data_IF_399542525602
#
_entry.id   IF_399542525602
#
_cell.length_a   1.000
_cell.length_b   1.000
_cell.length_c   1.000
_cell.angle_alpha   90.00
_cell.angle_beta   90.00
_cell.angle_gamma   90.00
#
_symmetry.space_group_name_H-M   'P 1'
#
loop_
_entity.id
_entity.type
_entity.pdbx_description
1 polymer ?
#
# COMPACT_ATOMS: atom_id res chain seq x y z
N UNK A 1 -25.73 35.87 -16.67
CA UNK A 1 -24.22 35.91 -16.17
C UNK A 1 -23.94 35.79 -15.28
N UNK A 2 -22.86 34.74 -14.73
CA UNK A 2 -22.12 34.38 -13.86
C UNK A 2 -22.69 33.11 -12.98
N UNK A 3 -22.27 31.96 -12.57
CA UNK A 3 -20.90 30.99 -12.56
C UNK A 3 -20.85 30.92 -10.87
N UNK A 4 -20.78 30.02 -10.38
CA UNK A 4 -19.75 29.45 -9.37
C UNK A 4 -19.95 27.89 -9.59
N UNK A 5 -19.51 27.35 -10.07
CA UNK A 5 -18.23 26.86 -10.29
C UNK A 5 -17.96 25.93 -9.21
N UNK A 6 -17.99 24.33 -9.02
CA UNK A 6 -17.58 23.30 -8.96
C UNK A 6 -16.18 23.55 -8.09
N UNK A 7 -16.27 22.90 -6.39
CA UNK A 7 -14.73 22.16 -6.36
C UNK A 7 -15.01 21.02 -6.06
N UNK A 8 -14.90 20.32 -7.05
CA UNK A 8 -14.96 18.72 -6.72
C UNK A 8 -13.46 18.17 -6.63
N UNK A 9 -12.92 17.57 -5.23
CA UNK A 9 -11.66 16.96 -5.04
C UNK A 9 -11.85 15.52 -6.02
N UNK A 10 -10.39 14.90 -6.67
CA UNK A 10 -11.02 13.69 -6.85
C UNK A 10 -10.69 12.87 -6.02
N UNK A 11 -11.58 11.77 -6.15
CA UNK A 11 -11.76 10.84 -5.02
C UNK A 11 -13.41 10.08 -4.38
N UNK A 12 -14.10 10.73 -5.03
CA UNK A 12 -15.54 10.08 -4.14
C UNK A 12 -16.94 10.84 -5.45
N UNK A 13 -17.30 9.96 -5.55
CA UNK A 13 -18.79 10.41 -6.76
C UNK A 13 -19.75 10.56 -5.70
N UNK A 14 -20.04 11.89 -5.74
CA UNK A 14 -21.16 11.93 -5.03
C UNK A 14 -22.46 10.90 -4.66
N UNK A 15 -22.57 10.88 -3.66
CA UNK A 15 -23.87 9.82 -2.81
C UNK A 15 -24.98 10.01 -3.35
N UNK A 16 -25.96 9.31 -3.99
CA UNK A 16 -27.50 9.48 -4.96
C UNK A 16 -28.13 10.66 -3.80
N UNK A 17 -28.65 11.19 -4.43
CA UNK A 17 -29.74 12.59 -4.45
C UNK A 17 -31.13 12.05 -4.16
N UNK A 18 -31.65 12.70 -3.17
CA UNK A 18 -32.74 12.16 -2.33
C UNK A 18 -33.80 12.03 -3.70
N UNK A 19 -34.05 12.22 -4.30
CA UNK A 19 -35.09 12.09 -5.35
C UNK A 19 -34.47 10.68 -6.15
N UNK A 20 -33.04 10.71 -6.30
CA UNK A 20 -32.45 8.92 -6.86
C UNK A 20 -32.89 7.80 -5.92
N UNK A 21 -32.97 8.08 -4.10
CA UNK A 21 -33.26 7.37 -3.34
C UNK A 21 -34.57 7.29 -3.04
N UNK A 22 -35.52 8.13 -3.43
CA UNK A 22 -37.20 7.82 -3.87
C UNK A 22 -37.67 6.74 -4.82
N UNK A 23 -36.82 7.39 -5.98
CA UNK A 23 -37.00 7.00 -7.09
C UNK A 23 -36.44 5.18 -7.22
N UNK A 24 -35.21 5.01 -6.35
CA UNK A 24 -34.77 3.28 -5.94
C UNK A 24 -35.66 2.80 -4.65
N UNK A 25 -36.83 2.92 -4.19
CA UNK A 25 -37.38 2.60 -3.30
C UNK A 25 -38.83 2.27 -3.91
N UNK A 26 -39.24 2.56 -4.79
CA UNK A 26 -40.44 2.48 -6.30
C UNK A 26 -39.83 1.42 -7.38
N UNK A 27 -38.02 0.53 -7.55
CA UNK A 27 -37.79 -0.04 -7.95
C UNK A 27 -38.39 -1.30 -7.64
N UNK A 28 -38.76 -2.98 -8.73
CA UNK A 28 -38.79 -3.57 -7.97
C UNK A 28 -37.23 -4.43 -7.58
N UNK A 29 -37.47 -5.84 -7.02
CA UNK A 29 -36.30 -6.28 -6.69
C UNK A 29 -35.40 -6.75 -7.98
N UNK A 30 -36.29 -7.44 -8.93
CA UNK A 30 -35.00 -7.69 -10.14
C UNK A 30 -34.27 -6.32 -10.56
N UNK A 31 -35.47 -5.57 -11.22
CA UNK A 31 -34.95 -4.19 -12.03
C UNK A 31 -33.68 -3.89 -10.66
N UNK A 32 -33.65 -3.55 -9.67
CA UNK A 32 -33.11 -3.14 -8.87
C UNK A 32 -31.49 -4.28 -8.52
N UNK A 33 -31.93 -5.14 -8.59
CA UNK A 33 -30.40 -6.75 -9.12
C UNK A 33 -29.77 -6.05 -10.43
N UNK A 34 -30.41 -6.08 -11.44
CA UNK A 34 -29.91 -5.57 -12.36
C UNK A 34 -28.77 -4.39 -12.38
N UNK A 35 -29.65 -3.29 -12.07
CA UNK A 35 -28.55 -2.08 -11.66
C UNK A 35 -27.82 -2.56 -10.89
N UNK A 36 -27.17 -3.40 -9.75
CA UNK A 36 -26.10 -3.09 -9.36
C UNK A 36 -25.01 -4.30 -10.08
N UNK A 37 -25.81 -5.57 -10.75
CA UNK A 37 -24.98 -6.53 -11.96
C UNK A 37 -24.39 -5.44 -12.79
N UNK A 38 -25.25 -4.31 -12.84
CA UNK A 38 -24.38 -3.37 -14.37
C UNK A 38 -23.17 -2.36 -13.14
N UNK A 39 -23.42 -2.04 -12.00
CA UNK A 39 -22.38 -1.07 -11.62
C UNK A 39 -21.19 -2.39 -11.11
N UNK A 40 -21.37 -3.51 -10.75
CA UNK A 40 -20.12 -3.98 -10.33
C UNK A 40 -19.65 -4.52 -11.95
N UNK A 41 -19.74 -5.18 -12.67
CA UNK A 41 -19.48 -5.18 -14.05
C UNK A 41 -18.40 -3.62 -14.16
N UNK A 42 -19.04 -2.58 -14.31
CA UNK A 42 -17.90 -1.48 -14.38
C UNK A 42 -16.94 -1.57 -13.67
N UNK A 43 -17.39 -1.91 -12.27
CA UNK A 43 -16.08 -1.94 -11.42
C UNK A 43 -14.82 -3.13 -11.96
N UNK A 44 -15.66 -3.96 -12.29
CA UNK A 44 -14.33 -5.23 -12.55
C UNK A 44 -13.83 -4.80 -14.04
N UNK A 45 -14.70 -4.17 -14.95
CA UNK A 45 -13.70 -3.72 -16.36
C UNK A 45 -12.77 -2.71 -15.88
N UNK A 46 -13.05 -1.82 -14.59
CA UNK A 46 -12.21 -0.91 -14.34
C UNK A 46 -10.67 -1.82 -13.81
N UNK A 47 -10.81 -2.70 -12.63
CA UNK A 47 -10.00 -3.56 -12.44
C UNK A 47 -8.99 -4.41 -13.28
N UNK A 48 -9.69 -4.43 -14.35
CA UNK A 48 -8.93 -5.23 -15.72
C UNK A 48 -8.10 -3.84 -16.21
N UNK A 49 -8.63 -2.36 -15.95
CA UNK A 49 -7.95 -1.21 -16.40
C UNK A 49 -6.58 -1.08 -15.85
N UNK A 50 -6.51 -1.14 -14.16
CA UNK A 50 -6.37 -0.48 -13.19
C UNK A 50 -5.67 -2.01 -12.40
N UNK A 51 -4.76 -3.05 -12.23
CA UNK A 51 -4.44 -4.31 -12.26
C UNK A 51 -3.99 -3.46 -10.57
N UNK A 52 -3.50 -2.35 -10.40
CA UNK A 52 -2.81 -2.12 -9.11
C UNK A 52 -3.40 -1.59 -8.30
N UNK A 53 -5.17 -1.21 -8.69
CA UNK A 53 -6.03 -0.74 -7.27
C UNK A 53 -6.39 -1.79 -6.37
N UNK A 54 -5.34 -1.99 -5.28
CA UNK A 54 -5.56 -2.81 -4.12
C UNK A 54 -7.32 -2.10 -3.43
N UNK A 55 -7.05 -1.18 -3.40
CA UNK A 55 -8.36 -0.70 -2.75
C UNK A 55 -10.05 -1.09 -3.90
N UNK A 56 -9.60 -1.09 -4.88
CA UNK A 56 -10.58 -1.19 -5.99
C UNK A 56 -11.15 -2.56 -5.57
N UNK A 57 -10.13 -3.73 -5.65
CA UNK A 57 -10.08 -5.14 -5.74
C UNK A 57 -10.88 -5.52 -4.36
N UNK A 58 -10.57 -4.98 -3.14
CA UNK A 58 -11.00 -5.13 -2.02
C UNK A 58 -12.90 -4.77 -2.33
N UNK A 59 -13.24 -3.77 -3.02
CA UNK A 59 -14.19 -3.29 -3.11
C UNK A 59 -15.36 -4.27 -4.52
N UNK A 60 -14.73 -4.78 -5.12
CA UNK A 60 -15.08 -5.81 -5.99
C UNK A 60 -15.60 -6.85 -5.34
N UNK A 61 -14.62 -7.81 -4.36
CA UNK A 61 -14.66 -9.19 -3.97
C UNK A 61 -15.51 -8.67 -2.67
N UNK A 62 -15.83 -7.80 -2.32
CA UNK A 62 -17.08 -7.65 -1.15
C UNK A 62 -18.89 -7.46 -2.25
N UNK A 63 -18.66 -7.18 -3.07
CA UNK A 63 -19.63 -7.02 -4.02
C UNK A 63 -20.01 -8.29 -4.63
N UNK A 64 -18.91 -8.78 -5.00
CA UNK A 64 -19.11 -10.15 -5.53
C UNK A 64 -19.97 -11.43 -4.72
N UNK A 65 -19.06 -11.08 -2.97
CA UNK A 65 -19.61 -11.96 -1.89
C UNK A 65 -21.40 -11.73 -1.45
N UNK A 66 -20.98 -10.73 -1.48
CA UNK A 66 -22.74 -9.79 -1.68
C UNK A 66 -24.13 -10.40 -2.09
N UNK A 67 -23.28 -10.57 -3.49
CA UNK A 67 -24.30 -11.22 -4.68
C UNK A 67 -24.10 -12.80 -4.77
N UNK A 68 -23.31 -13.23 -4.15
CA UNK A 68 -23.13 -14.94 -3.69
C UNK A 68 -22.23 -15.34 -4.93
N UNK A 69 -21.61 -14.62 -5.81
CA UNK A 69 -20.54 -14.67 -6.92
C UNK A 69 -19.35 -15.42 -5.99
N UNK A 70 -19.34 -16.81 -5.84
CA UNK A 70 -18.40 -16.81 -4.42
C UNK A 70 -17.02 -17.22 -5.53
N UNK A 71 -17.20 -17.82 -6.92
CA UNK A 71 -15.76 -17.87 -7.56
C UNK A 71 -15.46 -16.91 -8.07
N UNK A 72 -15.77 -15.50 -8.36
CA UNK A 72 -15.57 -14.39 -8.78
C UNK A 72 -14.91 -13.45 -7.52
N UNK A 73 -15.05 -13.98 -6.17
CA UNK A 73 -15.20 -13.67 -5.10
C UNK A 73 -13.71 -13.82 -4.78
N UNK A 74 -13.29 -14.89 -5.31
CA UNK A 74 -12.38 -15.85 -4.81
C UNK A 74 -10.96 -15.29 -5.65
N UNK A 75 -11.42 -15.18 -6.80
CA UNK A 75 -10.61 -14.50 -7.87
C UNK A 75 -10.26 -13.31 -7.54
N UNK A 76 -11.07 -12.20 -6.98
CA UNK A 76 -10.62 -11.20 -6.61
C UNK A 76 -9.79 -10.73 -5.19
N UNK A 77 -10.19 -11.49 -4.86
CA UNK A 77 -9.83 -11.86 -3.11
C UNK A 77 -7.88 -12.73 -3.18
N UNK A 78 -7.44 -13.53 -4.58
CA UNK A 78 -6.72 -14.07 -4.75
C UNK A 78 -5.80 -12.69 -5.54
N UNK A 79 -6.27 -11.78 -6.13
CA UNK A 79 -5.42 -10.73 -6.58
C UNK A 79 -5.13 -9.44 -5.40
N UNK A 80 -6.11 -9.33 -4.82
CA UNK A 80 -5.93 -8.65 -3.31
C UNK A 80 -4.76 -9.38 -2.40
N UNK A 81 -4.31 -10.48 -2.17
CA UNK A 81 -3.38 -11.27 -1.78
C UNK A 81 -2.02 -10.57 -2.47
N UNK A 82 -2.03 -11.13 -3.81
CA UNK A 82 -0.88 -10.67 -4.38
C UNK A 82 -0.62 -8.94 -4.49
N UNK A 83 -1.15 -8.38 -4.75
CA UNK A 83 -1.14 -6.65 -4.74
C UNK A 83 -0.62 -6.41 -3.03
N UNK A 84 -0.74 -7.05 -2.11
CA UNK A 84 -1.03 -7.05 -0.37
C UNK A 84 0.61 -7.73 -0.67
N UNK A 85 0.73 -9.22 -0.66
CA UNK A 85 2.12 -9.25 -0.82
C UNK A 85 3.34 -8.81 -1.70
N UNK A 86 2.68 -7.86 -2.70
CA UNK A 86 4.02 -7.58 -3.59
C UNK A 86 4.12 -5.51 -2.83
N UNK A 87 3.03 -5.37 -1.76
CA UNK A 87 3.11 -3.69 -1.63
C UNK A 87 4.23 -4.41 0.06
N UNK A 88 3.99 -5.47 0.54
CA UNK A 88 4.75 -6.06 2.12
C UNK A 88 6.03 -6.53 1.33
N UNK A 89 6.11 -6.87 0.06
CA UNK A 89 8.10 -6.90 -0.34
C UNK A 89 8.65 -5.85 -0.42
N UNK A 90 8.14 -4.68 0.29
CA UNK A 90 9.00 -3.99 1.03
C UNK A 90 9.21 -4.92 1.98
N UNK A 91 11.40 -5.19 2.27
CA UNK A 91 11.47 -6.24 2.76
C UNK A 91 10.63 -6.82 4.05
N UNK A 92 10.06 -7.59 4.37
CA UNK A 92 9.79 -7.89 5.49
C UNK A 92 9.77 -7.32 6.49
N UNK A 93 9.17 -6.47 7.26
CA UNK A 93 9.53 -5.91 8.47
C UNK A 93 9.44 -7.34 9.79
N UNK A 94 10.53 -7.54 9.77
CA UNK A 94 10.77 -8.36 11.06
C UNK A 94 9.92 -7.96 12.10
N UNK A 95 9.16 -8.97 12.94
CA UNK A 95 8.06 -8.70 13.70
C UNK A 95 9.58 -7.92 14.91
N UNK A 96 8.81 -6.55 15.86
CA UNK A 96 9.29 -5.92 16.40
C UNK A 96 10.07 -6.41 17.78
N UNK A 97 11.54 -6.27 18.04
CA UNK A 97 11.80 -7.39 19.01
C UNK A 97 10.78 -7.34 19.95
N UNK A 98 11.02 -8.05 20.69
CA UNK A 98 10.00 -8.54 21.86
C UNK A 98 10.56 -7.76 23.26
N UNK A 99 9.34 -8.03 24.32
CA UNK A 99 9.99 -7.19 25.42
C UNK A 99 10.83 -7.65 26.61
N UNK A 100 10.87 -8.88 25.81
CA UNK A 100 12.13 -9.52 26.81
C UNK A 100 13.54 -9.43 25.90
N UNK A 101 13.85 -9.63 24.49
CA UNK A 101 14.60 -8.95 23.34
C UNK A 101 15.06 -7.48 23.79
N UNK A 102 14.31 -6.29 23.97
CA UNK A 102 14.21 -5.01 24.20
C UNK A 102 14.79 -4.85 25.87
N UNK A 103 14.48 -5.68 26.98
CA UNK A 103 15.58 -5.93 28.23
C UNK A 103 16.40 -5.91 28.19
N UNK A 104 16.73 -7.24 27.30
CA UNK A 104 18.45 -7.47 27.26
C UNK A 104 19.14 -6.36 26.81
N UNK A 105 18.60 -6.06 24.96
CA UNK A 105 19.17 -4.70 24.54
C UNK A 105 19.09 -3.41 25.34
N UNK A 106 18.41 -3.29 26.15
CA UNK A 106 19.18 -2.51 27.39
C UNK A 106 20.25 -2.63 28.40
N UNK A 107 20.15 -3.97 28.78
CA UNK A 107 21.83 -3.84 29.43
C UNK A 107 22.99 -3.97 28.56
N UNK A 108 22.93 -4.17 27.48
CA UNK A 108 23.75 -4.18 26.58
C UNK A 108 24.75 -2.95 26.73
N UNK A 109 26.51 -2.84 26.61
CA UNK A 109 27.27 -1.75 26.89
C UNK A 109 26.92 -0.72 25.55
N UNK A 110 27.06 0.57 25.78
CA UNK A 110 27.19 1.22 24.22
C UNK A 110 28.20 0.76 22.97
N UNK A 111 29.18 0.55 23.71
CA UNK A 111 29.71 -0.69 22.17
C UNK A 111 29.42 -1.21 22.08
N UNK A 112 28.66 -2.35 22.55
CA UNK A 112 28.41 -3.26 21.89
C UNK A 112 27.15 -3.44 21.30
N UNK A 113 26.34 -2.38 21.50
CA UNK A 113 25.04 -1.55 20.65
C UNK A 113 25.45 -0.95 19.36
N UNK A 114 26.70 -0.28 19.41
CA UNK A 114 27.05 0.44 18.10
C UNK A 114 27.62 -0.79 17.31
N UNK A 115 28.37 -1.65 17.75
CA UNK A 115 28.85 -2.71 16.90
C UNK A 115 27.91 -3.92 16.19
N UNK A 116 26.96 -4.07 17.15
CA UNK A 116 25.47 -4.78 16.59
C UNK A 116 25.18 -3.64 15.64
N UNK A 117 24.49 -1.89 15.60
CA UNK A 117 24.04 -1.72 15.00
C UNK A 117 25.27 -1.43 13.48
N UNK A 118 26.29 -1.34 13.23
CA UNK A 118 26.98 -1.40 12.08
C UNK A 118 27.48 -2.15 11.67
N UNK A 119 26.69 -3.83 12.25
CA UNK A 119 26.68 -5.28 11.24
C UNK A 119 25.27 -4.70 10.89
N UNK A 120 24.25 -4.26 11.11
CA UNK A 120 22.92 -4.80 10.64
C UNK A 120 23.25 -3.37 8.99
N UNK A 121 23.73 -2.64 9.25
CA UNK A 121 24.11 -1.47 8.35
C UNK A 121 24.84 -1.81 7.52
N UNK A 122 25.82 -2.69 7.59
CA UNK A 122 26.85 -2.92 6.78
C UNK A 122 25.66 -4.34 5.61
N UNK A 123 25.24 -5.02 6.74
CA UNK A 123 24.19 -5.89 5.69
C UNK A 123 22.77 -5.28 4.68
N UNK A 124 22.24 -3.97 5.36
CA UNK A 124 22.03 -3.34 4.39
C UNK A 124 22.43 -3.35 3.05
N UNK A 125 23.17 -2.11 3.32
CA UNK A 125 24.82 -1.70 2.38
C UNK A 125 24.56 -3.08 1.17
N UNK A 126 25.29 -3.92 1.41
CA UNK A 126 25.56 -5.47 0.73
C UNK A 126 24.40 -6.02 0.10
N UNK A 127 23.34 -5.59 0.75
CA UNK A 127 21.96 -6.08 -0.21
C UNK A 127 21.11 -5.64 -1.10
N UNK A 128 21.76 -3.99 -0.82
CA UNK A 128 21.36 -3.00 -1.73
C UNK A 128 22.45 -2.49 -3.18
N UNK A 129 23.40 -3.11 -2.66
CA UNK A 129 24.55 -3.37 -4.01
C UNK A 129 24.05 -4.56 -5.05
N UNK A 130 23.62 -5.40 -4.36
CA UNK A 130 22.82 -6.50 -4.92
C UNK A 130 21.14 -6.02 -5.50
N UNK A 131 20.65 -5.13 -4.97
CA UNK A 131 19.27 -4.46 -5.44
C UNK A 131 19.38 -3.01 -5.69
N UNK A 132 20.46 -2.55 -6.60
CA UNK A 132 20.44 -1.18 -6.63
C UNK A 132 19.11 -0.40 -7.03
N UNK A 133 17.78 -0.98 -7.51
CA UNK A 133 16.68 0.08 -7.52
C UNK A 133 16.08 -0.09 -6.87
N UNK A 134 16.12 -0.37 -4.94
CA UNK A 134 15.21 -0.49 -3.92
C UNK A 134 15.55 1.18 -3.26
N UNK A 135 14.45 2.22 -4.13
CA UNK A 135 14.63 3.59 -3.07
C UNK A 135 14.63 3.57 -1.72
N UNK A 136 13.98 2.99 -1.74
CA UNK A 136 13.25 2.71 -0.09
C UNK A 136 14.41 2.11 0.73
N UNK A 137 15.09 1.21 0.57
CA UNK A 137 16.22 0.66 0.93
C UNK A 137 17.18 1.87 1.03
N UNK A 138 17.52 2.37 -0.01
CA UNK A 138 19.08 3.65 0.06
C UNK A 138 18.31 4.73 0.99
N UNK A 139 16.73 5.21 1.10
CA UNK A 139 16.81 5.97 1.82
C UNK A 139 16.75 5.36 3.62
N UNK A 140 16.57 4.28 3.40
CA UNK A 140 16.57 3.88 4.93
C UNK A 140 18.30 3.57 5.01
N UNK A 141 19.14 3.14 4.18
CA UNK A 141 20.88 3.69 4.58
C UNK A 141 21.23 4.84 4.65
N UNK A 142 20.82 5.87 4.18
CA UNK A 142 21.65 7.12 4.26
C UNK A 142 21.18 7.33 5.85
N UNK A 143 19.35 7.76 6.11
CA UNK A 143 19.41 7.73 7.02
C UNK A 143 20.15 7.01 8.51
N UNK A 144 20.31 6.14 8.39
CA UNK A 144 21.52 4.81 9.26
C UNK A 144 22.61 5.65 9.54
N UNK A 145 23.27 6.05 8.11
CA UNK A 145 24.53 6.12 8.62
C UNK A 145 24.35 7.64 8.93
N UNK A 146 23.80 8.87 8.40
CA UNK A 146 23.37 9.67 9.45
C UNK A 146 23.51 9.72 11.00
N UNK A 147 22.69 8.77 11.66
CA UNK A 147 22.48 8.43 12.89
C UNK A 147 23.73 8.02 13.59
N UNK A 148 24.57 7.12 12.64
CA UNK A 148 25.73 6.54 13.20
C UNK A 148 27.09 7.70 13.02
N UNK A 149 26.25 8.85 12.65
CA UNK A 149 27.76 9.90 12.52
C UNK A 149 29.09 9.43 10.70
N UNK A 150 28.60 8.37 10.17
CA UNK A 150 29.10 8.14 8.98
C UNK A 150 28.76 9.30 7.64
N UNK A 151 29.00 10.48 7.77
CA UNK A 151 28.29 11.56 6.69
C UNK A 151 28.59 11.13 5.31
N UNK A 152 30.12 10.82 5.09
CA UNK A 152 30.36 10.18 3.91
C UNK A 152 29.64 9.61 3.22
N UNK A 153 29.84 7.89 4.01
CA UNK A 153 28.64 6.69 3.61
C UNK A 153 27.47 7.25 3.31
N UNK A 154 26.59 8.07 4.18
CA UNK A 154 24.98 8.84 4.39
C UNK A 154 25.07 9.81 2.63
N UNK A 155 26.15 10.69 1.95
CA UNK A 155 26.46 11.21 1.03
C UNK A 155 26.20 9.96 -0.30
N UNK A 156 26.63 8.65 0.21
CA UNK A 156 26.70 8.02 -0.82
C UNK A 156 25.58 7.36 -1.37
N UNK A 157 24.64 6.86 -0.25
CA UNK A 157 23.43 6.68 -0.42
C UNK A 157 22.32 7.45 -0.71
N UNK A 158 22.73 8.91 -0.28
CA UNK A 158 21.95 9.99 -1.09
C UNK A 158 22.26 10.58 -2.47
N UNK A 159 23.31 9.91 -3.01
CA UNK A 159 23.43 9.47 -4.34
C UNK A 159 22.89 8.44 -4.90
N UNK A 160 22.38 7.68 -4.41
CA UNK A 160 21.76 6.38 -5.07
C UNK A 160 20.55 6.69 -4.70
N UNK A 161 19.68 7.51 -3.94
CA UNK A 161 18.33 7.91 -3.51
C UNK A 161 18.07 9.09 -4.98
N UNK A 162 19.06 9.58 -5.05
CA UNK A 162 18.93 10.76 -5.99
C UNK A 162 18.97 10.33 -7.90
N UNK A 163 19.23 9.23 -7.72
CA UNK A 163 19.67 8.95 -9.20
C UNK A 163 18.51 7.80 -9.53
N UNK A 164 17.34 7.11 -8.34
CA UNK A 164 16.34 6.18 -8.35
C UNK A 164 15.02 7.65 -8.13
N UNK A 165 15.27 8.73 -7.96
CA UNK A 165 14.40 9.38 -7.74
C UNK A 165 13.85 10.31 -9.13
N UNK A 166 12.78 10.26 -9.99
CA UNK A 166 12.59 10.44 -11.09
C UNK A 166 12.48 11.93 -11.13
#
# INVERSE_FOLDING_TARGET
>A
DAGTAAAEGPGAAPGPSREQIEAARDMSPEEREEMIRGMVQRLADRMAENPDDLAGWQRLERAYRMMGETEKADDALAQIKRLSAQQSEAPAAQPGPTQEQMRAAQEMSPEDRAEMIRGMVQRLADRLAENPDDLAGWQRLERAYRVLGDTEKADEAAGQVKRLTP
#
